data_IF_717772721391
#
_entry.id   IF_717772721391
#
_cell.length_a   1.000
_cell.length_b   1.000
_cell.length_c   1.000
_cell.angle_alpha   90.00
_cell.angle_beta   90.00
_cell.angle_gamma   90.00
#
_symmetry.space_group_name_H-M   'P 1'
#
loop_
_entity.id
_entity.type
_entity.pdbx_description
1 polymer ?
#
# COMPACT_ATOMS: atom_id res chain seq x y z
N UNK A 1 -7.26 10.70 33.18
CA UNK A 1 -5.90 11.09 31.82
C UNK A 1 -6.33 10.90 30.87
N UNK A 2 -6.74 11.75 29.92
CA UNK A 2 -7.06 11.91 28.70
C UNK A 2 -5.88 10.66 28.32
N UNK A 3 -6.37 9.82 27.51
CA UNK A 3 -5.99 8.54 26.67
C UNK A 3 -5.23 9.35 25.02
N UNK A 4 -3.90 10.09 25.04
CA UNK A 4 -3.46 10.79 24.00
C UNK A 4 -3.36 9.60 22.79
N UNK A 5 -2.91 8.29 23.19
CA UNK A 5 -2.85 7.19 22.22
C UNK A 5 -3.24 5.79 23.02
N UNK A 6 -3.59 4.92 21.81
CA UNK A 6 -4.04 3.62 22.06
C UNK A 6 -2.90 2.84 23.05
N UNK A 7 -3.73 2.06 23.59
CA UNK A 7 -2.74 1.36 24.67
C UNK A 7 -2.12 0.14 23.68
N UNK A 8 -1.50 -0.86 24.89
CA UNK A 8 -1.27 -1.95 24.01
C UNK A 8 -1.19 -2.91 23.24
N UNK A 9 -2.86 -3.39 23.97
CA UNK A 9 -3.34 -4.28 23.03
C UNK A 9 -3.93 -3.93 22.02
N UNK A 10 -4.60 -2.46 22.40
CA UNK A 10 -4.75 -1.96 20.56
C UNK A 10 -3.75 -2.19 19.71
N UNK A 11 -2.88 -1.66 20.09
CA UNK A 11 -1.72 -1.65 19.23
C UNK A 11 -0.82 -2.70 18.71
N UNK A 12 -1.40 -3.90 19.19
CA UNK A 12 -0.74 -5.42 18.47
C UNK A 12 -2.15 -5.61 17.84
N UNK A 13 -3.34 -5.62 17.97
CA UNK A 13 -4.66 -5.32 17.01
C UNK A 13 -3.98 -5.07 15.92
N UNK A 14 -3.67 -3.65 15.61
CA UNK A 14 -3.70 -3.00 14.58
C UNK A 14 -1.95 -3.31 13.86
N UNK A 15 -1.43 -3.50 14.71
CA UNK A 15 0.02 -4.10 14.18
C UNK A 15 -0.25 -5.63 13.30
N UNK A 16 -1.08 -6.59 13.83
CA UNK A 16 -1.49 -7.45 13.04
C UNK A 16 -2.71 -7.15 11.97
N UNK A 17 -3.15 -6.58 11.80
CA UNK A 17 -4.09 -5.88 10.83
C UNK A 17 -3.10 -5.60 9.37
N UNK A 18 -1.34 -4.66 9.99
CA UNK A 18 -0.79 -3.81 9.41
C UNK A 18 -0.36 -4.86 8.49
N UNK A 19 0.56 -5.88 9.52
CA UNK A 19 1.15 -7.18 8.74
C UNK A 19 0.69 -8.12 7.52
N UNK A 20 -0.35 -8.24 7.82
CA UNK A 20 -1.65 -9.11 6.63
C UNK A 20 -1.65 -8.24 5.35
N UNK A 21 -1.65 -6.88 5.74
CA UNK A 21 -1.93 -5.97 4.50
C UNK A 21 -0.63 -5.74 3.78
N UNK A 22 0.37 -5.62 4.76
CA UNK A 22 2.14 -5.76 4.27
C UNK A 22 1.93 -6.87 3.21
N UNK A 23 2.01 -7.93 3.92
CA UNK A 23 2.07 -9.33 3.18
C UNK A 23 1.53 -9.65 1.93
N UNK A 24 0.19 -9.11 1.69
CA UNK A 24 -0.18 -8.87 0.61
C UNK A 24 -0.06 -8.50 -0.43
N UNK A 25 0.37 -6.99 0.27
CA UNK A 25 0.96 -5.62 -0.56
C UNK A 25 2.25 -6.04 -1.51
N UNK A 26 2.66 -6.89 -0.63
CA UNK A 26 4.51 -6.89 -0.75
C UNK A 26 4.51 -8.41 -1.99
N UNK A 27 3.20 -9.35 -1.82
CA UNK A 27 2.97 -10.24 -2.80
C UNK A 27 2.76 -9.66 -4.08
N UNK A 28 1.40 -8.74 -4.20
CA UNK A 28 1.26 -7.92 -5.45
C UNK A 28 2.03 -7.12 -5.87
N UNK A 29 3.22 -6.55 -4.83
CA UNK A 29 4.18 -5.67 -5.55
C UNK A 29 4.81 -6.69 -6.73
N UNK A 30 5.49 -7.40 -5.83
CA UNK A 30 6.36 -8.76 -6.81
C UNK A 30 5.90 -9.07 -7.90
N UNK A 31 4.27 -9.72 -7.80
CA UNK A 31 3.87 -9.79 -9.27
C UNK A 31 3.73 -9.35 -10.19
N UNK A 32 3.31 -8.13 -9.83
CA UNK A 32 3.81 -6.75 -10.90
C UNK A 32 5.04 -6.25 -11.12
N UNK A 33 6.16 -6.33 -10.68
CA UNK A 33 7.11 -5.92 -10.96
C UNK A 33 7.98 -7.27 -11.81
N UNK A 34 7.59 -8.43 -11.54
CA UNK A 34 7.96 -9.58 -12.20
C UNK A 34 6.93 -9.90 -13.53
N UNK A 35 6.22 -9.10 -13.81
CA UNK A 35 5.19 -9.26 -15.19
C UNK A 35 6.18 -8.16 -15.63
N UNK A 36 6.42 -6.94 -15.06
CA UNK A 36 6.72 -6.16 -15.91
C UNK A 36 8.86 -6.38 -16.42
N UNK A 37 9.09 -6.95 -15.77
CA UNK A 37 10.46 -7.70 -15.87
C UNK A 37 10.64 -8.78 -16.28
N UNK A 38 9.62 -9.47 -17.08
CA UNK A 38 9.25 -10.94 -17.13
C UNK A 38 10.50 -11.43 -18.40
N UNK A 39 11.49 -11.82 -18.06
CA UNK A 39 12.86 -11.70 -19.19
C UNK A 39 12.52 -13.25 -20.31
N UNK A 40 11.57 -13.77 -19.46
CA UNK A 40 10.32 -15.21 -20.32
C UNK A 40 9.87 -14.76 -21.32
N UNK A 41 9.58 -13.62 -21.60
CA UNK A 41 8.73 -13.09 -22.77
C UNK A 41 9.74 -13.31 -23.78
N UNK A 42 10.78 -13.20 -23.44
CA UNK A 42 11.98 -13.72 -24.73
C UNK A 42 11.55 -14.28 -25.63
N UNK A 43 11.11 -15.86 -25.13
CA UNK A 43 10.70 -17.23 -25.59
C UNK A 43 9.11 -16.88 -26.99
N UNK A 44 8.88 -15.84 -26.51
CA UNK A 44 7.51 -15.85 -26.84
C UNK A 44 7.63 -14.88 -28.03
N UNK A 45 9.23 -14.16 -28.57
CA UNK A 45 9.41 -13.31 -29.28
C UNK A 45 9.13 -13.77 -30.48
N UNK A 46 9.54 -14.81 -31.01
CA UNK A 46 9.58 -15.67 -32.11
C UNK A 46 8.04 -15.45 -32.64
N UNK A 47 6.66 -15.14 -32.41
CA UNK A 47 5.81 -14.72 -32.98
C UNK A 47 5.93 -13.83 -34.00
N UNK A 48 4.98 -13.95 -34.90
CA UNK A 48 5.33 -13.51 -36.25
C UNK A 48 5.07 -11.90 -36.17
N UNK A 49 5.90 -11.04 -36.62
CA UNK A 49 5.92 -9.76 -36.77
C UNK A 49 5.26 -9.02 -36.49
N UNK A 50 4.36 -9.39 -37.52
CA UNK A 50 3.17 -8.20 -37.51
C UNK A 50 1.90 -8.62 -36.44
N UNK A 51 1.86 -9.80 -35.76
CA UNK A 51 1.51 -10.24 -34.90
C UNK A 51 2.08 -9.41 -33.82
N UNK A 52 3.73 -9.42 -33.42
CA UNK A 52 4.10 -8.74 -32.50
C UNK A 52 3.55 -7.24 -32.26
N UNK A 53 3.67 -6.50 -33.33
CA UNK A 53 2.94 -4.78 -33.47
C UNK A 53 2.31 -4.92 -32.92
N UNK A 54 1.11 -5.55 -33.26
CA UNK A 54 -0.05 -5.22 -32.24
C UNK A 54 0.08 -5.67 -31.16
N UNK A 55 0.63 -6.70 -31.15
CA UNK A 55 0.78 -6.88 -28.99
C UNK A 55 1.60 -5.90 -28.42
N UNK A 56 2.56 -5.39 -29.01
CA UNK A 56 3.37 -3.91 -28.74
C UNK A 56 2.65 -2.72 -28.19
N UNK A 57 1.69 -2.46 -28.95
CA UNK A 57 1.35 -1.50 -28.97
C UNK A 57 -0.22 -1.39 -27.86
N UNK A 58 -0.29 -2.52 -27.78
CA UNK A 58 -1.57 -3.35 -26.34
C UNK A 58 -0.66 -3.45 -25.66
N UNK A 59 0.83 -3.82 -25.51
CA UNK A 59 1.52 -4.33 -24.39
C UNK A 59 1.97 -2.85 -23.35
N UNK A 60 2.33 -2.18 -24.17
CA UNK A 60 3.18 -0.84 -23.91
C UNK A 60 2.07 -0.02 -22.88
N UNK A 61 0.64 -0.10 -23.29
CA UNK A 61 -0.37 0.79 -22.64
C UNK A 61 -0.82 -0.13 -20.98
N UNK A 62 -0.55 -1.81 -21.25
CA UNK A 62 -0.83 -2.48 -20.20
C UNK A 62 0.44 -2.20 -19.22
N UNK A 63 1.48 -2.11 -19.95
CA UNK A 63 2.41 -1.98 -18.85
C UNK A 63 2.80 -0.67 -17.65
N UNK A 64 2.39 0.66 -18.52
CA UNK A 64 1.99 1.54 -18.35
C UNK A 64 0.85 1.60 -17.26
N UNK A 65 0.41 1.22 -17.32
CA UNK A 65 -0.62 0.52 -16.17
C UNK A 65 -0.39 0.03 -15.21
N UNK A 66 0.01 -1.26 -15.31
CA UNK A 66 1.08 -2.35 -14.25
C UNK A 66 2.30 -0.97 -13.63
N UNK A 67 2.74 -0.42 -14.28
CA UNK A 67 4.02 0.00 -13.62
C UNK A 67 3.51 1.23 -13.24
N UNK A 68 2.17 1.94 -12.83
CA UNK A 68 1.20 2.57 -12.16
C UNK A 68 0.74 1.91 -10.87
N UNK A 69 0.22 1.05 -11.11
CA UNK A 69 -0.02 -0.17 -10.23
C UNK A 69 1.31 -0.66 -9.26
N UNK A 70 2.25 -0.58 -9.51
CA UNK A 70 3.23 -0.90 -8.98
C UNK A 70 3.74 0.36 -7.78
N UNK A 71 3.91 1.26 -8.62
CA UNK A 71 4.35 2.45 -8.00
C UNK A 71 3.04 3.20 -6.60
N UNK A 72 1.92 2.87 -6.97
CA UNK A 72 1.16 2.66 -5.93
C UNK A 72 0.88 1.82 -4.81
N UNK A 73 1.92 0.54 -5.11
CA UNK A 73 2.11 -0.27 -4.79
C UNK A 73 2.84 -0.40 -3.17
N UNK A 74 3.84 0.35 -4.02
CA UNK A 74 5.22 0.76 -3.29
C UNK A 74 4.72 1.62 -2.24
N UNK A 75 4.15 2.90 -2.60
CA UNK A 75 3.33 3.85 -1.16
C UNK A 75 2.76 3.21 -0.56
N UNK A 76 2.08 2.23 -0.50
CA UNK A 76 1.28 2.26 -0.19
C UNK A 76 2.14 1.30 0.97
N UNK A 77 2.94 0.43 0.85
CA UNK A 77 3.70 -0.37 1.35
C UNK A 77 4.69 0.34 2.56
N UNK A 78 4.66 1.62 2.00
CA UNK A 78 5.86 2.84 2.72
C UNK A 78 4.65 3.11 3.61
N UNK A 79 3.37 3.63 3.65
CA UNK A 79 2.66 4.07 4.41
C UNK A 79 2.31 3.15 5.58
N UNK A 80 2.36 1.80 5.15
CA UNK A 80 1.85 0.90 6.19
C UNK A 80 3.27 0.38 6.95
N UNK A 81 4.94 0.27 5.91
CA UNK A 81 5.91 0.41 7.07
C UNK A 81 6.28 1.61 8.13
N UNK A 82 5.34 2.95 7.70
CA UNK A 82 5.77 3.50 8.84
C UNK A 82 4.27 3.52 9.94
N UNK A 83 3.35 3.13 9.61
CA UNK A 83 2.60 2.86 10.41
C UNK A 83 3.12 1.77 11.35
N UNK A 84 3.93 0.39 11.09
CA UNK A 84 4.25 0.09 12.20
C UNK A 84 5.34 0.71 12.64
N UNK A 85 6.32 1.58 12.51
CA UNK A 85 7.21 2.43 13.15
C UNK A 85 6.66 3.14 14.03
N UNK A 86 5.49 4.06 13.81
CA UNK A 86 4.34 4.56 15.00
C UNK A 86 3.88 3.72 15.69
N UNK A 87 3.68 2.21 15.54
CA UNK A 87 2.76 1.53 16.82
C UNK A 87 4.59 1.25 17.23
N UNK A 88 5.68 0.88 16.93
CA UNK A 88 6.75 0.97 17.75
C UNK A 88 6.89 2.30 18.63
N UNK A 89 6.87 3.21 18.06
CA UNK A 89 6.85 4.47 19.43
C UNK A 89 6.20 4.77 19.92
N UNK A 90 4.69 4.02 19.71
CA UNK A 90 3.36 4.59 20.42
C UNK A 90 2.85 5.79 20.13
N UNK A 91 2.86 6.07 18.96
CA UNK A 91 2.07 7.69 18.28
C UNK A 91 1.09 7.05 17.23
N UNK A 92 0.92 5.97 17.38
CA UNK A 92 0.24 5.11 15.83
C UNK A 92 -1.57 5.62 16.56
N UNK A 93 -2.01 5.98 15.28
CA UNK A 93 -3.57 6.09 15.89
C UNK A 93 -3.53 7.66 16.35
N UNK A 94 -2.78 8.61 16.43
CA UNK A 94 -3.04 9.82 16.48
C UNK A 94 -2.69 11.00 15.42
N UNK A 95 -4.28 11.41 15.57
CA UNK A 95 -4.15 12.68 14.39
C UNK A 95 -3.06 13.14 14.78
N UNK A 96 -2.54 13.57 13.60
CA UNK A 96 -1.38 14.29 13.36
C UNK A 96 -1.92 15.95 13.31
N UNK A 97 -3.04 16.59 13.36
CA UNK A 97 -3.42 18.09 12.98
C UNK A 97 -4.16 18.08 14.55
N UNK A 98 -5.25 17.37 14.77
CA UNK A 98 -5.95 17.66 16.53
C UNK A 98 -5.30 16.89 17.49
N UNK A 99 -4.32 16.00 17.24
CA UNK A 99 -3.24 14.90 18.68
C UNK A 99 -4.76 14.36 19.15
N UNK A 100 -5.81 13.92 18.88
CA UNK A 100 -6.89 13.23 18.97
C UNK A 100 -6.68 12.27 18.62
N UNK A 101 -7.09 10.73 19.21
CA UNK A 101 -7.32 9.64 18.58
C UNK A 101 -8.20 9.60 17.09
N UNK A 102 -7.12 8.72 16.49
CA UNK A 102 -8.46 8.03 15.36
C UNK A 102 -9.29 7.56 15.72
N UNK A 103 -10.37 7.07 15.24
CA UNK A 103 -11.09 5.97 15.63
C UNK A 103 -11.15 4.72 15.02
N UNK A 104 -11.15 3.44 15.73
CA UNK A 104 -10.77 2.23 15.36
C UNK A 104 -11.27 2.31 14.44
N UNK A 105 -12.59 2.18 14.15
CA UNK A 105 -13.05 1.52 12.81
C UNK A 105 -12.36 2.34 11.53
N UNK A 106 -12.16 3.62 11.65
CA UNK A 106 -10.88 4.04 10.08
C UNK A 106 -10.17 3.45 10.21
N UNK A 107 -9.26 3.24 11.56
CA UNK A 107 -8.02 2.32 11.42
C UNK A 107 -8.37 0.67 11.02
N UNK A 108 -8.87 0.33 11.30
CA UNK A 108 -9.31 -0.76 10.67
C UNK A 108 -9.37 -0.50 8.88
N UNK A 109 -10.58 0.40 9.17
CA UNK A 109 -10.25 0.21 7.17
C UNK A 109 -9.25 1.09 6.52
N UNK A 110 -8.45 1.98 7.08
CA UNK A 110 -7.52 3.25 6.85
C UNK A 110 -6.34 2.28 7.50
N UNK A 111 -5.72 1.51 7.58
CA UNK A 111 -4.50 1.34 8.83
C UNK A 111 -2.95 2.27 9.04
N UNK A 112 -3.17 2.80 7.54
CA UNK A 112 -2.23 3.80 7.57
C UNK A 112 -2.49 5.33 7.93
N UNK A 113 -3.57 5.09 8.21
CA UNK A 113 -4.45 6.80 8.43
C UNK A 113 -3.76 7.33 9.54
N UNK A 114 -3.40 9.11 9.08
CA UNK A 114 -2.61 9.55 9.99
C UNK A 114 -3.65 11.07 10.39
N UNK A 115 -4.50 11.07 9.54
CA UNK A 115 -5.84 12.10 10.26
C UNK A 115 -7.13 11.56 10.51
N UNK A 116 -7.41 12.17 11.19
CA UNK A 116 -8.99 11.58 11.50
C UNK A 116 -9.84 12.19 10.48
N UNK A 117 -11.09 11.52 10.62
CA UNK A 117 -12.26 12.29 9.57
C UNK A 117 -12.52 13.37 9.20
N UNK A 118 -12.36 14.11 10.55
CA UNK A 118 -12.77 15.67 10.97
C UNK A 118 -11.30 16.03 10.07
N UNK A 119 -10.63 15.85 10.32
CA UNK A 119 -9.39 16.55 9.84
C UNK A 119 -9.07 16.43 8.22
N UNK A 120 -9.64 14.96 7.88
CA UNK A 120 -9.34 15.13 6.31
C UNK A 120 -10.65 15.93 5.61
N UNK A 121 -11.47 15.91 6.37
CA UNK A 121 -12.59 16.91 6.04
C UNK A 121 -12.19 18.17 5.81
N UNK A 122 -11.25 18.90 6.74
CA UNK A 122 -11.25 20.22 6.68
C UNK A 122 -9.65 20.86 6.13
N UNK A 123 -9.24 19.82 5.53
CA UNK A 123 -8.67 20.01 4.29
C UNK A 123 -8.76 20.52 2.99
#
# INVERSE_FOLDING_TARGET
MSQDRYNDADLEEFKGIIDKKLEKARAELKYLQESLYNPNDDGAVESLAGQKLMEEAADVQEREQMSQLAERQQKFIASLENALQRIQNKTYGVCRVTGKLISKERLRAVPHATLSIEAKNQQ
#
